data_IF_943655752260
#
_entry.id   IF_943655752260
#
_cell.length_a   1.000
_cell.length_b   1.000
_cell.length_c   1.000
_cell.angle_alpha   90.00
_cell.angle_beta   90.00
_cell.angle_gamma   90.00
#
_symmetry.space_group_name_H-M   'P 1'
#
loop_
_entity.id
_entity.type
_entity.pdbx_description
1 polymer ?
#
# COMPACT_ATOMS: atom_id res chain seq x y z
N UNK A 1 0.14 -7.56 9.08
CA UNK A 1 -0.67 -6.62 9.17
C UNK A 1 -1.37 -6.87 7.77
N UNK A 2 -0.31 -5.40 7.05
CA UNK A 2 -0.61 -5.34 5.81
C UNK A 2 -0.83 -6.59 4.45
N UNK A 3 0.39 -8.00 4.69
CA UNK A 3 -0.07 -8.65 3.74
C UNK A 3 -1.50 -9.67 4.37
N UNK A 4 -1.86 -9.59 5.58
CA UNK A 4 -3.26 -10.05 5.27
C UNK A 4 -4.39 -9.19 5.25
N UNK A 5 -4.42 -7.92 5.58
CA UNK A 5 -5.31 -6.91 4.98
C UNK A 5 -5.31 -6.83 3.24
N UNK A 6 -3.86 -7.28 2.22
CA UNK A 6 -3.95 -7.33 1.12
C UNK A 6 -4.52 -8.44 0.67
N UNK A 7 -4.20 -9.66 1.30
CA UNK A 7 -5.24 -10.99 1.04
C UNK A 7 -6.54 -10.62 1.09
N UNK A 8 -6.87 -10.18 1.97
CA UNK A 8 -8.59 -9.63 2.01
C UNK A 8 -9.17 -8.82 1.41
N UNK A 9 -8.15 -7.82 1.01
CA UNK A 9 -8.80 -7.59 -0.29
C UNK A 9 -9.01 -8.01 -1.14
N UNK A 10 -7.89 -8.88 -1.45
CA UNK A 10 -7.60 -9.78 -3.11
C UNK A 10 -8.61 -9.96 -3.00
N UNK A 11 -9.16 -11.71 -1.64
CA UNK A 11 -10.42 -11.94 -1.88
C UNK A 11 -11.75 -11.08 -2.26
N UNK A 12 -11.86 -10.08 -1.60
CA UNK A 12 -13.06 -9.15 -1.66
C UNK A 12 -13.27 -8.39 -3.57
N UNK A 13 -11.75 -8.32 -3.91
CA UNK A 13 -12.13 -7.63 -5.11
C UNK A 13 -12.21 -8.93 -6.11
N UNK A 14 -11.77 -10.43 -5.61
CA UNK A 14 -11.82 -11.09 -7.07
C UNK A 14 -10.55 -10.84 -7.93
N UNK A 15 -9.08 -10.35 -6.71
CA UNK A 15 -8.28 -10.66 -7.44
C UNK A 15 -6.95 -10.74 -7.10
N UNK A 16 -5.98 -11.22 -7.79
CA UNK A 16 -4.59 -11.62 -7.28
C UNK A 16 -3.54 -11.13 -7.23
N UNK A 17 -3.09 -10.75 -5.83
CA UNK A 17 -1.91 -10.19 -5.67
C UNK A 17 -0.52 -10.35 -5.24
N UNK A 18 0.47 -10.81 -5.49
CA UNK A 18 2.03 -11.40 -5.72
C UNK A 18 2.59 -10.45 -4.53
N UNK A 19 2.35 -11.31 -2.89
CA UNK A 19 3.00 -10.91 -2.05
C UNK A 19 4.62 -10.74 -2.20
N UNK A 20 5.48 -9.19 -2.44
CA UNK A 20 6.54 -8.89 -2.10
C UNK A 20 6.89 -8.24 -0.48
N UNK A 21 8.01 -9.55 0.43
CA UNK A 21 8.16 -9.61 1.67
C UNK A 21 9.24 -8.60 1.21
N UNK A 22 8.51 -7.55 2.73
CA UNK A 22 9.87 -5.95 2.97
C UNK A 22 10.10 -5.93 4.68
N UNK A 23 10.68 -5.42 4.92
CA UNK A 23 11.40 -5.56 6.54
C UNK A 23 10.56 -4.29 7.58
N UNK A 24 10.16 -3.16 6.82
CA UNK A 24 9.18 -2.08 6.88
C UNK A 24 8.64 -1.37 6.37
N UNK A 25 8.02 -0.14 5.88
CA UNK A 25 7.30 0.82 5.20
C UNK A 25 8.14 1.88 4.49
N UNK A 26 9.50 2.09 4.86
CA UNK A 26 10.81 2.68 4.28
C UNK A 26 10.87 2.02 2.79
N UNK A 27 11.35 1.08 2.70
CA UNK A 27 11.21 0.05 1.28
C UNK A 27 10.58 -0.06 0.61
N UNK A 28 8.93 -0.62 1.01
CA UNK A 28 7.97 -0.15 0.53
C UNK A 28 7.42 0.96 -0.49
N UNK A 29 7.91 2.11 0.23
CA UNK A 29 7.59 3.19 -0.29
C UNK A 29 8.86 3.73 -0.81
N UNK A 30 9.69 3.76 -0.88
CA UNK A 30 10.77 3.80 -1.99
C UNK A 30 10.58 2.98 -3.30
N UNK A 31 10.22 1.86 -3.23
CA UNK A 31 10.00 1.06 -4.14
C UNK A 31 8.65 1.50 -4.91
N UNK A 32 7.42 1.53 -4.61
CA UNK A 32 5.99 2.33 -4.84
C UNK A 32 6.83 3.68 -5.96
N UNK A 33 7.41 4.37 -4.96
CA UNK A 33 7.84 5.47 -5.94
C UNK A 33 9.27 5.33 -6.92
N UNK A 34 9.62 4.24 -6.63
CA UNK A 34 10.46 4.01 -8.21
C UNK A 34 9.94 3.23 -9.13
N UNK A 35 8.27 2.84 -8.90
CA UNK A 35 7.56 1.65 -10.24
C UNK A 35 8.32 0.96 -10.21
N UNK A 36 8.56 0.00 -9.09
CA UNK A 36 8.99 -1.26 -8.46
C UNK A 36 7.91 -2.14 -8.41
N UNK A 37 6.95 -1.67 -7.34
CA UNK A 37 5.59 -1.91 -7.14
C UNK A 37 4.65 -1.37 -7.80
N UNK A 38 3.11 -1.88 -8.30
CA UNK A 38 2.23 -1.28 -8.63
C UNK A 38 1.65 -0.66 -7.49
N UNK A 39 1.52 -0.94 -6.17
CA UNK A 39 0.63 -1.07 -5.14
C UNK A 39 1.12 -1.48 -4.22
N UNK A 40 0.67 -0.71 -2.87
CA UNK A 40 1.11 -0.95 -1.55
C UNK A 40 -0.29 -0.82 -0.61
N UNK A 41 -0.08 -2.09 0.36
CA UNK A 41 -1.06 -1.88 1.52
C UNK A 41 -0.60 -1.15 2.58
N UNK A 42 -0.09 -0.09 2.85
CA UNK A 42 0.49 0.77 4.22
C UNK A 42 -0.40 1.17 4.72
N UNK A 43 0.27 2.20 6.43
CA UNK A 43 -0.34 2.87 7.20
C UNK A 43 -0.24 4.35 7.04
N UNK A 44 -1.54 5.00 7.43
CA UNK A 44 -1.45 6.29 6.81
C UNK A 44 -0.47 7.48 7.30
N UNK A 45 0.09 6.95 8.85
CA UNK A 45 1.41 7.67 9.71
C UNK A 45 2.61 7.47 8.32
N UNK A 46 3.11 6.58 7.92
CA UNK A 46 4.38 6.42 7.02
C UNK A 46 4.00 6.64 5.39
N UNK A 47 2.65 7.25 5.41
CA UNK A 47 2.51 7.75 3.92
C UNK A 47 1.92 8.85 3.94
N UNK A 48 1.43 9.68 4.89
CA UNK A 48 0.71 10.89 4.66
C UNK A 48 1.39 12.26 4.30
N UNK A 49 2.80 11.88 4.41
CA UNK A 49 3.98 12.96 3.93
C UNK A 49 3.84 12.88 2.46
N UNK A 50 4.11 11.96 2.17
CA UNK A 50 4.44 11.48 0.40
C UNK A 50 3.40 11.47 -0.22
N UNK A 51 2.71 11.23 0.49
CA UNK A 51 1.03 11.58 -0.37
C UNK A 51 0.60 13.40 -0.36
N UNK A 52 1.28 14.09 0.60
CA UNK A 52 0.96 15.30 0.01
C UNK A 52 1.86 16.10 -0.69
N UNK A 53 3.31 15.18 -0.44
CA UNK A 53 3.51 15.83 -1.84
C UNK A 53 3.90 14.91 -2.70
N UNK A 54 2.62 14.80 -3.28
CA UNK A 54 2.36 13.96 -4.67
C UNK A 54 3.05 12.96 -5.03
N UNK A 55 3.57 12.47 -4.34
CA UNK A 55 4.73 11.41 -4.78
C UNK A 55 4.30 10.29 -4.82
N UNK A 56 3.18 9.69 -3.99
CA UNK A 56 2.34 8.44 -4.26
C UNK A 56 0.35 9.17 -4.39
N UNK A 57 -0.12 8.20 -4.95
CA UNK A 57 -1.62 8.46 -4.78
C UNK A 57 -2.31 7.55 -4.26
N UNK A 58 -3.15 8.10 -3.40
CA UNK A 58 -4.37 6.53 -2.37
C UNK A 58 -5.22 6.36 -3.26
N UNK A 59 -5.21 5.10 -3.73
CA UNK A 59 -6.70 4.45 -4.31
C UNK A 59 -7.41 3.85 -3.58
N UNK A 60 -7.31 3.78 -2.52
CA UNK A 60 -7.92 3.47 -1.19
C UNK A 60 -7.57 3.25 0.14
N UNK A 61 -8.66 3.60 0.83
CA UNK A 61 -8.54 3.42 2.98
C UNK A 61 -9.32 2.45 3.15
N UNK A 62 -8.60 1.68 4.25
CA UNK A 62 -9.08 0.49 5.49
C UNK A 62 -9.90 0.86 5.95
N UNK A 63 -10.50 2.22 6.31
CA UNK A 63 -10.98 3.14 7.51
C UNK A 63 -12.60 2.94 6.61
N UNK A 64 -13.19 3.16 7.68
CA UNK A 64 -15.00 3.75 7.10
C UNK A 64 -15.12 4.37 6.10
N UNK A 65 -14.54 5.73 6.43
CA UNK A 65 -14.23 6.59 5.42
C UNK A 65 -13.05 7.16 5.00
N UNK A 66 -13.07 7.54 3.56
CA UNK A 66 -11.46 7.80 2.26
C UNK A 66 -11.15 9.55 3.35
#
# INVERSE_FOLDING_TARGET
>A
GYQLAAAWFANLAGVQFVNVPYKGQAQIMTDVIGGQLDMAVVDLGGAITLLKEGKIRAVAVTGETR
#
